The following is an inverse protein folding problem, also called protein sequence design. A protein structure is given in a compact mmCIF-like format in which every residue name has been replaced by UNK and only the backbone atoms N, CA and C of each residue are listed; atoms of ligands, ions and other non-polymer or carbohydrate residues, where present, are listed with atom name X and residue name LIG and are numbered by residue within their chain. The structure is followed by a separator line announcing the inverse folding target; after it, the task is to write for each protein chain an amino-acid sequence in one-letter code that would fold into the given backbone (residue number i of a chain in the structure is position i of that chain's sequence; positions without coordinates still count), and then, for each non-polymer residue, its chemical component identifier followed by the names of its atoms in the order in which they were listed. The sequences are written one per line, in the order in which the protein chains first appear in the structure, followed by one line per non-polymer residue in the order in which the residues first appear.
data_IF_607629266570
#
_entry.id   IF_607629266570
#
_cell.length_a   1.000
_cell.length_b   1.000
_cell.length_c   1.000
_cell.angle_alpha   90.00
_cell.angle_beta   90.00
_cell.angle_gamma   90.00
#
_symmetry.space_group_name_H-M   'P 1'
#
loop_
_entity.id
_entity.type
_entity.pdbx_description
1 polymer ?
#
# COMPACT_ATOMS: atom_id res chain seq x y z
N UNK A 1 -45.23 -59.69 -12.82
CA UNK A 1 -44.08 -60.44 -14.06
C UNK A 1 -43.74 -58.97 -14.58
N UNK A 2 -42.57 -58.21 -14.72
CA UNK A 2 -41.19 -59.11 -15.05
C UNK A 2 -39.81 -58.44 -13.77
N UNK A 3 -39.65 -59.75 -13.52
CA UNK A 3 -38.07 -58.97 -13.15
C UNK A 3 -37.02 -59.02 -13.98
N UNK A 4 -36.11 -58.20 -13.83
CA UNK A 4 -34.63 -58.42 -14.86
C UNK A 4 -33.34 -58.01 -14.12
N UNK A 5 -32.79 -58.51 -13.16
CA UNK A 5 -31.44 -58.59 -12.88
C UNK A 5 -30.28 -58.53 -13.84
N UNK A 6 -29.41 -58.04 -14.09
CA UNK A 6 -28.33 -58.24 -14.60
C UNK A 6 -26.92 -57.65 -13.92
N UNK A 7 -25.97 -58.34 -13.57
CA UNK A 7 -25.09 -58.45 -12.79
C UNK A 7 -24.06 -57.52 -13.87
N UNK A 8 -22.92 -56.38 -12.82
CA UNK A 8 -21.45 -56.56 -13.20
C UNK A 8 -20.68 -56.94 -14.20
N UNK A 9 -19.52 -55.89 -14.37
CA UNK A 9 -18.21 -56.12 -14.48
C UNK A 9 -17.23 -54.85 -15.23
N UNK A 10 -16.65 -54.70 -14.73
CA UNK A 10 -15.22 -53.07 -14.79
C UNK A 10 -14.93 -54.04 -16.81
N UNK A 11 -14.42 -51.78 -16.86
CA UNK A 11 -13.34 -52.04 -17.36
C UNK A 11 -12.65 -50.36 -17.49
N UNK A 12 -11.86 -50.43 -16.85
CA UNK A 12 -11.32 -48.18 -17.13
C UNK A 12 -9.86 -49.21 -18.22
N UNK A 13 -9.80 -48.11 -19.10
CA UNK A 13 -8.60 -47.72 -19.01
C UNK A 13 -8.73 -46.51 -19.29
N UNK A 14 -7.25 -45.55 -18.88
CA UNK A 14 -6.90 -44.20 -18.71
C UNK A 14 -7.20 -43.33 -19.82
N UNK A 15 -7.79 -42.14 -20.32
CA UNK A 15 -7.12 -41.51 -21.06
C UNK A 15 -6.90 -40.19 -20.56
N UNK A 16 -5.13 -40.22 -20.00
CA UNK A 16 -4.80 -39.11 -19.91
C UNK A 16 -4.26 -38.32 -20.98
N UNK A 17 -5.22 -37.08 -21.38
CA UNK A 17 -4.41 -35.74 -22.30
C UNK A 17 -3.56 -35.02 -21.10
N UNK A 18 -2.11 -35.20 -21.22
CA UNK A 18 -1.01 -34.63 -21.18
C UNK A 18 -1.14 -32.99 -21.60
N UNK A 19 -0.96 -31.95 -20.13
CA UNK A 19 -0.63 -30.86 -20.75
C UNK A 19 -1.04 -29.59 -21.48
N UNK A 20 -1.07 -28.47 -20.42
CA UNK A 20 -0.57 -27.18 -20.89
C UNK A 20 -1.37 -25.83 -20.85
N UNK A 21 -1.80 -25.64 -19.92
CA UNK A 21 -2.07 -24.56 -19.68
C UNK A 21 -2.46 -23.89 -18.51
N UNK A 22 -1.73 -24.18 -16.99
CA UNK A 22 -2.00 -23.04 -16.01
C UNK A 22 -0.72 -22.21 -16.73
N UNK A 23 -0.90 -21.52 -17.69
CA UNK A 23 -0.05 -19.98 -17.38
C UNK A 23 -0.88 -19.41 -16.34
N UNK A 24 -0.80 -19.54 -15.28
CA UNK A 24 -1.02 -18.92 -13.67
C UNK A 24 -1.41 -17.46 -14.74
N UNK A 25 -2.89 -17.43 -14.29
CA UNK A 25 -3.32 -15.47 -14.21
C UNK A 25 -1.99 -14.96 -13.90
N UNK A 26 -0.91 -14.78 -13.88
CA UNK A 26 0.06 -13.64 -12.97
C UNK A 26 -0.98 -12.58 -13.51
N UNK A 27 -2.27 -12.38 -12.36
CA UNK A 27 -2.49 -11.15 -12.12
C UNK A 27 -1.25 -9.95 -12.20
N UNK A 28 -1.23 -9.29 -13.41
CA UNK A 28 -1.32 -8.48 -13.41
C UNK A 28 -1.21 -7.12 -12.40
N UNK A 29 0.13 -6.80 -11.69
CA UNK A 29 -0.08 -6.57 -10.47
C UNK A 29 -0.79 -5.55 -10.82
N UNK A 30 -2.10 -5.48 -10.49
CA UNK A 30 -3.73 -4.78 -10.39
C UNK A 30 -3.43 -3.43 -8.49
N UNK A 31 -2.69 -2.41 -9.63
CA UNK A 31 -2.38 -1.27 -8.69
C UNK A 31 -3.72 -1.16 -7.44
N UNK A 32 -2.58 -1.54 -6.46
CA UNK A 32 -3.40 -1.81 -5.49
C UNK A 32 -4.46 -0.33 -4.39
N UNK A 33 -3.43 0.20 -4.68
CA UNK A 33 -3.56 1.74 -4.69
C UNK A 33 -4.55 2.46 -6.06
N UNK A 34 -6.01 2.59 -5.27
CA UNK A 34 -6.66 2.88 -6.26
C UNK A 34 -6.99 4.65 -6.42
N UNK A 35 -6.35 5.11 -5.19
CA UNK A 35 -5.96 6.58 -4.91
C UNK A 35 -7.44 6.84 -4.24
N UNK A 36 -8.15 5.87 -3.57
CA UNK A 36 -9.22 6.67 -2.92
C UNK A 36 -9.58 7.75 -2.58
N UNK A 37 -10.27 7.79 -1.24
CA UNK A 37 -11.11 9.94 -1.05
C UNK A 37 -9.70 10.55 -0.22
N UNK A 38 -9.36 11.43 -0.48
CA UNK A 38 -8.12 12.11 -0.50
C UNK A 38 -9.01 13.04 1.13
N UNK A 39 -8.24 12.83 2.34
CA UNK A 39 -8.22 13.10 3.74
C UNK A 39 -8.72 15.07 3.87
N UNK A 40 -8.98 14.81 5.07
CA UNK A 40 -9.95 16.76 4.68
C UNK A 40 -8.38 17.27 5.22
N UNK A 41 -7.18 17.33 5.98
CA UNK A 41 -5.87 17.81 5.82
C UNK A 41 -4.50 17.25 6.15
N UNK A 42 -4.15 17.54 5.98
CA UNK A 42 -2.15 17.22 6.14
C UNK A 42 -1.66 16.36 6.62
N UNK A 43 -2.52 16.77 8.05
CA UNK A 43 -1.76 16.34 9.73
C UNK A 43 -2.39 14.72 9.62
N UNK A 44 -3.70 14.60 9.34
CA UNK A 44 -3.82 13.28 9.13
C UNK A 44 -3.67 12.33 8.11
N UNK A 45 -3.43 13.13 6.68
CA UNK A 45 -2.47 11.86 5.63
C UNK A 45 -1.10 11.74 6.39
N UNK A 46 -0.63 12.53 7.07
CA UNK A 46 1.03 12.17 7.84
C UNK A 46 0.87 11.19 8.81
N UNK A 47 -0.08 11.57 9.27
CA UNK A 47 -0.25 10.34 10.91
C UNK A 47 -0.42 8.94 10.13
N UNK A 48 -1.71 8.64 8.91
CA UNK A 48 -1.86 7.77 8.15
C UNK A 48 -0.72 7.17 7.53
N UNK A 49 0.11 7.72 7.34
CA UNK A 49 1.32 7.07 6.80
C UNK A 49 2.67 6.65 7.69
N UNK A 50 2.56 7.24 9.01
CA UNK A 50 3.28 7.22 10.44
C UNK A 50 2.84 5.73 10.19
N UNK A 51 1.60 5.58 10.61
CA UNK A 51 0.52 4.36 11.33
C UNK A 51 0.50 2.88 10.06
N UNK A 52 0.83 3.68 8.84
CA UNK A 52 1.20 2.38 7.84
C UNK A 52 2.37 1.55 7.97
N UNK A 53 3.16 2.64 7.93
CA UNK A 53 4.98 2.59 8.07
C UNK A 53 4.81 1.43 9.82
N UNK A 54 4.80 1.98 10.67
CA UNK A 54 4.42 1.34 11.74
C UNK A 54 4.03 -0.09 12.33
N UNK A 55 2.94 -0.88 11.30
CA UNK A 55 2.09 -1.56 10.95
C UNK A 55 2.05 -2.97 9.71
N UNK A 56 2.89 -2.01 8.65
CA UNK A 56 3.16 -2.70 7.48
C UNK A 56 1.81 -2.91 6.96
N UNK A 57 0.91 -1.64 7.07
CA UNK A 57 -0.34 -1.68 6.51
C UNK A 57 -0.53 -1.05 4.92
N UNK A 58 -0.24 -1.45 4.07
CA UNK A 58 -0.75 -1.39 2.86
C UNK A 58 -1.44 -0.61 2.61
N UNK A 59 -2.84 -1.17 2.78
CA UNK A 59 -4.43 -1.13 2.35
C UNK A 59 -4.44 0.66 3.03
N UNK A 60 -3.97 0.93 4.45
CA UNK A 60 -3.49 2.16 5.08
C UNK A 60 -3.05 2.93 4.30
N UNK A 61 -1.67 2.72 3.59
CA UNK A 61 -0.62 3.23 3.10
C UNK A 61 -1.42 3.69 1.87
N UNK A 62 -2.19 2.64 0.72
CA UNK A 62 -2.76 3.42 -0.24
C UNK A 62 -3.82 3.90 0.01
N UNK A 63 -4.33 4.15 1.09
CA UNK A 63 -5.54 5.08 0.91
C UNK A 63 -5.58 6.74 1.30
N UNK A 64 -3.94 7.77 1.80
CA UNK A 64 -3.19 8.24 1.88
C UNK A 64 -2.28 8.66 1.20
N UNK A 65 -1.57 7.59 0.16
CA UNK A 65 -0.38 8.68 -0.71
C UNK A 65 -1.40 8.63 -1.94
N UNK A 66 -0.62 9.93 -2.91
CA UNK A 66 -1.17 10.28 -4.16
C UNK A 66 -0.70 9.55 -5.44
N UNK A 67 0.63 8.50 -5.71
CA UNK A 67 1.00 7.75 -6.34
C UNK A 67 -0.09 6.04 -6.39
N UNK A 68 -0.13 5.76 -7.30
CA UNK A 68 -0.47 4.09 -7.75
C UNK A 68 0.12 3.58 -7.40
N UNK A 69 0.79 3.01 -6.81
CA UNK A 69 1.60 1.71 -6.53
C UNK A 69 1.03 0.17 -6.18
N UNK A 70 1.71 -0.91 -6.77
CA UNK A 70 1.70 -2.08 -5.54
C UNK A 70 2.04 -2.24 -4.69
N UNK A 71 2.02 -3.30 -4.27
CA UNK A 71 2.22 -3.57 -2.64
C UNK A 71 3.90 -3.78 -2.40
N UNK A 72 4.45 -4.41 -3.69
CA UNK A 72 5.90 -4.29 -3.69
C UNK A 72 6.71 -2.53 -3.28
N UNK A 73 6.03 -1.93 -4.54
CA UNK A 73 6.50 -0.27 -4.20
C UNK A 73 6.20 0.00 -2.99
N UNK A 74 4.97 0.01 -2.61
CA UNK A 74 4.46 0.52 -1.17
C UNK A 74 5.46 -0.20 -0.09
N UNK A 75 6.13 -1.76 -0.15
CA UNK A 75 6.80 -2.14 1.41
C UNK A 75 8.47 -1.18 0.87
N UNK A 76 8.95 -0.99 -0.25
CA UNK A 76 9.73 -0.24 -0.53
C UNK A 76 10.12 0.94 -0.26
N UNK A 77 8.72 2.09 0.08
CA UNK A 77 8.72 3.43 0.50
C UNK A 77 8.39 2.85 1.79
N UNK A 78 7.62 2.04 2.69
CA UNK A 78 7.18 1.97 4.12
C UNK A 78 8.75 1.66 5.24
N UNK A 79 9.51 0.75 4.37
CA UNK A 79 10.85 -0.05 5.02
C UNK A 79 11.81 1.05 5.18
N UNK A 80 12.39 1.93 4.33
CA UNK A 80 13.04 3.41 4.76
C UNK A 80 12.37 4.22 5.66
N UNK A 81 10.68 4.23 5.84
CA UNK A 81 10.24 4.85 6.60
C UNK A 81 10.65 5.20 7.67
N UNK A 82 9.95 3.79 8.09
CA UNK A 82 10.16 3.17 9.14
C UNK A 82 11.70 3.16 10.43
N UNK A 83 12.34 2.83 9.18
CA UNK A 83 13.66 2.99 9.78
C UNK A 83 14.31 4.44 10.26
N UNK A 84 13.78 5.28 9.62
CA UNK A 84 14.00 6.88 9.71
C UNK A 84 13.37 7.32 10.79
N UNK A 85 12.15 6.76 11.16
CA UNK A 85 11.02 7.29 12.22
C UNK A 85 11.87 6.35 13.74
N UNK A 86 12.53 5.47 13.22
CA UNK A 86 12.92 4.96 14.42
C UNK A 86 14.74 5.39 14.87
N UNK A 87 15.45 5.99 14.11
CA UNK A 87 16.53 6.45 13.99
C UNK A 87 16.12 7.80 14.73
N UNK A 88 15.10 8.64 14.48
CA UNK A 88 14.39 9.91 15.10
C UNK A 88 13.67 9.95 16.10
N UNK A 89 13.15 8.74 16.13
CA UNK A 89 12.24 8.78 17.46
C UNK A 89 10.96 9.04 17.26
N UNK A 90 10.46 9.07 16.28
CA UNK A 90 9.04 9.69 15.62
C UNK A 90 8.11 8.39 15.39
N UNK A 91 6.76 8.80 15.75
CA UNK A 91 5.47 7.94 15.92
C UNK A 91 4.49 8.35 15.51
N UNK A 92 3.37 7.83 14.93
CA UNK A 92 2.15 8.25 14.83
C UNK A 92 1.59 8.75 15.89
N UNK A 93 1.69 8.50 17.05
CA UNK A 93 1.33 9.21 18.12
C UNK A 93 2.12 10.64 18.72
N UNK A 94 3.54 10.91 19.20
CA UNK A 94 4.35 11.57 19.17
C UNK A 94 5.12 12.72 18.07
N UNK A 95 4.30 12.34 16.78
CA UNK A 95 4.89 13.36 16.28
C UNK A 95 3.98 15.01 16.04
N UNK A 96 5.23 15.70 15.71
CA UNK A 96 5.07 17.33 15.03
C UNK A 96 5.40 17.33 13.90
N UNK A 97 4.23 18.25 13.27
CA UNK A 97 4.64 18.85 11.81
C UNK A 97 4.85 20.28 11.50
N UNK A 98 6.00 21.03 11.20
CA UNK A 98 6.09 22.10 10.61
C UNK A 98 6.38 22.36 9.15
N UNK A 99 5.50 23.16 8.63
CA UNK A 99 4.99 23.94 7.08
C UNK A 99 6.59 24.22 6.61
N UNK A 100 7.48 24.03 5.82
CA UNK A 100 7.99 24.98 5.08
C UNK A 100 7.88 25.00 3.65
N UNK A 101 8.33 26.34 3.42
CA UNK A 101 8.20 26.88 1.86
C UNK A 101 9.49 26.27 0.99
N UNK A 102 9.67 25.55 -0.08
CA UNK A 102 10.23 25.48 -0.95
C UNK A 102 9.82 25.50 -2.21
N UNK A 103 8.68 26.45 -2.64
CA UNK A 103 8.37 27.11 -4.07
C UNK A 103 7.66 26.26 -4.49
N UNK A 104 6.54 26.23 -5.52
CA UNK A 104 5.81 25.55 -6.05
C UNK A 104 4.34 24.99 -5.57
N UNK A 105 3.64 23.90 -5.81
CA UNK A 105 2.45 23.45 -5.41
C UNK A 105 2.29 22.42 -4.54
N UNK A 106 3.45 21.87 -4.24
CA UNK A 106 3.55 21.18 -3.17
C UNK A 106 3.70 21.37 -1.63
N UNK A 107 2.87 20.96 -0.94
CA UNK A 107 3.23 21.33 0.80
C UNK A 107 4.19 20.51 1.03
N UNK A 108 5.60 21.05 1.66
CA UNK A 108 6.37 20.27 2.31
C UNK A 108 6.22 20.54 4.31
N UNK A 109 7.09 19.12 4.53
CA UNK A 109 6.61 19.08 6.22
C UNK A 109 7.94 18.97 6.58
N UNK A 110 8.52 19.62 7.53
CA UNK A 110 9.57 18.50 8.74
C UNK A 110 8.85 17.94 9.59
N UNK A 111 8.67 16.70 9.73
CA UNK A 111 8.12 15.46 10.70
C UNK A 111 9.20 15.33 11.73
N UNK A 112 8.71 15.68 13.29
CA UNK A 112 9.83 15.73 14.27
C UNK A 112 8.90 15.15 15.62
N UNK A 113 9.58 14.41 16.56
CA UNK A 113 8.94 14.22 17.39
C UNK A 113 9.44 15.56 19.10
N UNK A 114 10.57 15.43 19.36
CA UNK A 114 10.95 16.62 20.54
C UNK A 114 12.13 17.29 20.11
N UNK A 115 12.72 16.91 18.75
CA UNK A 115 14.03 17.71 18.20
C UNK A 115 13.82 17.85 16.74
N UNK A 116 13.19 19.59 16.41
CA UNK A 116 13.18 20.20 15.23
C UNK A 116 14.13 20.02 14.08
N UNK A 117 15.33 19.72 14.82
CA UNK A 117 16.59 19.42 13.76
C UNK A 117 16.57 17.92 13.50
N UNK A 118 15.76 17.06 14.03
CA UNK A 118 15.62 15.27 13.16
C UNK A 118 14.65 14.95 12.51
N UNK A 119 14.29 16.16 11.63
CA UNK A 119 12.87 15.70 11.01
C UNK A 119 13.21 15.12 9.57
N UNK A 120 12.18 14.36 9.50
CA UNK A 120 12.21 13.39 8.47
C UNK A 120 10.63 14.87 7.63
N UNK A 121 11.75 14.80 6.57
CA UNK A 121 10.67 15.09 4.83
C UNK A 121 9.95 14.63 4.63
N UNK A 122 8.58 15.29 4.25
CA UNK A 122 7.33 14.51 4.10
C UNK A 122 6.45 16.00 3.12
N UNK A 123 6.38 15.54 2.24
CA UNK A 123 5.48 16.25 1.12
C UNK A 123 4.21 15.85 0.93
N UNK A 124 3.18 17.00 0.78
CA UNK A 124 1.81 16.49 0.61
C UNK A 124 1.28 17.70 -0.45
N UNK A 125 0.38 16.98 -1.16
CA UNK A 125 0.05 17.59 -2.43
C UNK A 125 -1.54 17.59 -1.86
N UNK A 126 -2.51 18.74 -2.96
CA UNK A 126 -3.06 18.92 -2.78
C UNK A 126 -3.98 18.05 -3.90
N UNK A 127 -5.01 17.12 -3.64
CA UNK A 127 -5.93 16.06 -4.81
C UNK A 127 -7.91 16.85 -4.30
N UNK A 128 -7.62 17.18 -5.49
CA UNK A 128 -9.42 17.84 -5.12
C UNK A 128 -9.51 18.63 -4.27
N UNK A 129 -10.25 18.21 -3.03
CA UNK A 129 -10.77 18.84 -1.55
C UNK A 129 -9.91 18.58 -0.35
N UNK A 130 -8.98 17.39 -0.90
CA UNK A 130 -8.07 17.01 0.45
C UNK A 130 -6.56 17.32 -0.05
N UNK A 131 -5.96 16.29 0.47
CA UNK A 131 -4.66 15.78 1.13
C UNK A 131 -4.46 14.79 0.71
N UNK A 132 -3.07 14.12 0.40
CA UNK A 132 -2.14 13.01 -0.06
C UNK A 132 -0.99 13.19 0.01
N UNK A 133 -0.06 12.04 0.39
CA UNK A 133 1.59 12.14 0.89
C UNK A 133 1.78 11.97 -0.57
N UNK A 134 2.69 12.42 -1.03
CA UNK A 134 3.45 12.18 -1.95
C UNK A 134 5.30 11.73 -1.82
N UNK A 135 5.43 10.32 -2.55
CA UNK A 135 6.39 9.77 -2.24
C UNK A 135 7.77 10.33 -3.23
N UNK A 136 8.99 11.05 -3.08
CA UNK A 136 9.84 11.20 -3.64
C UNK A 136 9.37 12.80 -4.87
N UNK A 137 10.11 13.06 -5.75
CA UNK A 137 10.18 14.08 -6.94
C UNK A 137 9.80 13.57 -7.83
N UNK A 138 8.39 13.90 -8.51
CA UNK A 138 8.18 13.35 -10.41
C UNK A 138 9.18 13.75 -11.26
#
# INVERSE_FOLDING_TARGET
MNLRRTCRIAAVPLVLPLALAAVGCSAVHEETCDGGWPVSDPQTAVQGLLEAAESSDYEKACSVISLKLDDEAIEEHLTPLKSEMDSKQVTSSNFKMHKYERGGSAHFYNVYAEQPEMAIDIVVVNVGKGYRVAFGEE
#
